data_IF_738121967079
#
_entry.id   IF_738121967079
#
_cell.length_a   1.000
_cell.length_b   1.000
_cell.length_c   1.000
_cell.angle_alpha   90.00
_cell.angle_beta   90.00
_cell.angle_gamma   90.00
#
_symmetry.space_group_name_H-M   'P 1'
#
loop_
_entity.id
_entity.type
_entity.pdbx_description
1 polymer ?
#
# COMPACT_ATOMS: atom_id res chain seq x y z
N UNK A 1 18.98 11.26 11.33
CA UNK A 1 17.14 12.41 10.67
C UNK A 1 18.10 12.82 9.29
N UNK A 2 17.62 12.72 7.94
CA UNK A 2 18.18 12.83 6.59
C UNK A 2 17.14 14.19 6.43
N UNK A 3 17.48 14.81 5.28
CA UNK A 3 16.82 16.18 4.96
C UNK A 3 16.50 15.70 3.79
N UNK A 4 15.08 15.71 3.14
CA UNK A 4 14.93 15.81 1.83
C UNK A 4 13.84 17.17 1.29
N UNK A 5 14.37 17.51 0.46
CA UNK A 5 13.94 19.07 -0.06
C UNK A 5 12.77 18.71 -1.76
N UNK A 6 11.74 19.29 -1.84
CA UNK A 6 11.04 18.84 -2.94
C UNK A 6 11.32 20.28 -3.34
N UNK A 7 11.18 20.35 -5.23
CA UNK A 7 10.90 21.52 -6.11
C UNK A 7 9.19 21.12 -6.53
N UNK A 8 8.38 22.24 -5.87
CA UNK A 8 6.95 21.97 -5.99
C UNK A 8 6.37 23.21 -6.96
N UNK A 9 5.47 23.57 -7.82
CA UNK A 9 4.88 24.82 -8.08
C UNK A 9 4.17 25.56 -6.75
N UNK A 10 4.11 27.00 -7.10
CA UNK A 10 3.99 27.98 -5.59
C UNK A 10 2.21 27.16 -5.51
N UNK A 11 1.03 27.03 -6.48
CA UNK A 11 0.01 26.58 -6.45
C UNK A 11 -0.02 25.05 -5.47
N UNK A 12 0.86 24.20 -5.91
CA UNK A 12 0.68 23.11 -5.11
C UNK A 12 1.14 22.86 -3.40
N UNK A 13 2.00 24.53 -3.50
CA UNK A 13 2.18 24.53 -2.04
C UNK A 13 1.20 24.98 -1.41
N UNK A 14 0.21 25.68 -1.60
CA UNK A 14 -0.54 26.49 -1.37
C UNK A 14 -1.76 25.28 -0.82
N UNK A 15 -1.65 24.48 -2.03
CA UNK A 15 -3.14 23.12 -1.69
C UNK A 15 -2.35 22.43 -0.78
N UNK A 16 -1.15 21.87 -0.29
CA UNK A 16 -0.85 21.60 1.13
C UNK A 16 -0.81 22.24 2.35
N UNK A 17 -0.82 23.46 2.07
CA UNK A 17 -0.65 24.06 3.32
C UNK A 17 -2.54 24.37 3.38
N UNK A 18 -3.26 24.26 2.73
CA UNK A 18 -4.81 24.26 2.81
C UNK A 18 -5.28 22.76 3.63
N UNK A 19 -4.62 21.93 2.93
CA UNK A 19 -4.75 20.80 3.59
C UNK A 19 -4.12 20.29 4.69
N UNK A 20 -3.24 20.80 5.66
CA UNK A 20 -2.33 20.98 6.81
C UNK A 20 -3.62 21.84 7.62
N UNK A 21 -4.27 22.42 6.88
CA UNK A 21 -4.70 23.45 7.86
C UNK A 21 -6.16 22.89 7.90
N UNK A 22 -6.60 21.73 6.93
CA UNK A 22 -8.35 21.37 7.08
C UNK A 22 -8.00 20.14 8.23
N UNK A 23 -7.16 19.53 8.04
CA UNK A 23 -6.89 18.39 9.13
C UNK A 23 -6.29 18.71 10.03
N UNK A 24 -5.92 19.80 10.26
CA UNK A 24 -5.42 20.55 11.82
C UNK A 24 -4.26 19.87 11.89
N UNK A 25 -2.93 19.84 11.00
CA UNK A 25 -2.20 19.58 11.07
C UNK A 25 -0.96 20.82 10.70
N UNK A 26 -0.20 21.03 12.14
CA UNK A 26 0.72 22.14 12.18
C UNK A 26 1.60 22.37 10.88
N UNK A 27 2.34 21.37 10.68
CA UNK A 27 3.58 21.26 9.93
C UNK A 27 3.48 20.41 8.52
N UNK A 28 4.09 21.26 7.84
CA UNK A 28 4.23 20.35 6.33
C UNK A 28 4.93 18.66 6.48
N UNK A 29 5.77 18.49 7.10
CA UNK A 29 6.49 17.02 8.20
C UNK A 29 5.23 16.42 8.77
N UNK A 30 4.75 16.85 9.78
CA UNK A 30 3.10 16.34 9.91
C UNK A 30 2.11 15.98 8.98
N UNK A 31 1.82 16.86 7.92
CA UNK A 31 1.30 16.27 6.80
C UNK A 31 1.83 15.11 6.00
N UNK A 32 3.00 15.60 5.43
CA UNK A 32 3.83 13.88 5.13
C UNK A 32 3.87 13.06 5.74
N UNK A 33 3.78 12.48 6.86
CA UNK A 33 4.16 11.80 7.45
C UNK A 33 2.87 10.79 7.69
N UNK A 34 1.53 11.89 7.66
CA UNK A 34 0.29 11.60 7.89
C UNK A 34 -0.07 10.86 6.34
N UNK A 35 0.18 11.58 5.34
CA UNK A 35 0.45 10.92 3.77
C UNK A 35 1.16 9.58 3.82
N UNK A 36 2.25 9.68 4.15
CA UNK A 36 3.25 8.42 4.40
C UNK A 36 2.20 7.18 5.23
N UNK A 37 1.57 7.43 6.20
CA UNK A 37 1.29 6.22 6.99
C UNK A 37 -0.28 5.48 6.04
N UNK A 38 -0.72 6.60 5.97
CA UNK A 38 -2.20 6.17 4.72
C UNK A 38 -1.31 5.58 3.71
N UNK A 39 -0.48 5.72 3.14
CA UNK A 39 -0.08 5.19 1.75
C UNK A 39 0.65 3.88 1.82
N UNK A 40 1.54 3.97 3.12
CA UNK A 40 1.93 2.61 3.57
C UNK A 40 1.05 1.95 3.60
N UNK A 41 -0.27 1.93 4.12
CA UNK A 41 -1.07 1.04 4.96
C UNK A 41 -2.04 0.50 3.49
N UNK A 42 -2.25 1.52 2.43
CA UNK A 42 -3.16 1.23 1.29
C UNK A 42 -2.01 0.18 0.29
N UNK A 43 -0.53 0.27 0.70
CA UNK A 43 0.25 -0.71 0.06
C UNK A 43 0.08 -2.12 0.64
N UNK A 44 -0.09 -2.24 1.85
CA UNK A 44 0.07 -3.63 2.40
C UNK A 44 -1.21 -3.95 2.32
N UNK A 45 -2.98 -3.27 1.87
CA UNK A 45 -3.93 -3.81 1.73
C UNK A 45 -4.00 -4.73 0.29
N UNK A 46 -3.47 -3.57 -0.81
CA UNK A 46 -3.42 -3.83 -1.67
C UNK A 46 -2.19 -5.43 -1.72
N UNK A 47 -1.21 -5.73 -1.03
CA UNK A 47 -0.46 -6.69 -1.07
C UNK A 47 -0.94 -7.98 -0.39
N UNK A 48 -1.75 -7.52 0.56
CA UNK A 48 -3.10 -8.65 0.43
C UNK A 48 -4.26 -9.14 0.09
N UNK A 49 -4.14 -8.49 -1.26
CA UNK A 49 -5.25 -8.58 -2.47
C UNK A 49 -6.86 -7.98 -1.74
N UNK A 50 -6.43 -6.68 -1.38
CA UNK A 50 -8.24 -6.28 -0.90
C UNK A 50 -7.89 -4.76 -1.98
N UNK A 51 -9.12 -4.55 -1.62
CA UNK A 51 -9.42 -3.40 -2.34
C UNK A 51 -9.10 -2.34 -1.76
N UNK A 52 -9.91 -0.69 -1.71
CA UNK A 52 -9.58 -0.04 -0.90
C UNK A 52 -10.64 1.08 -1.93
N UNK A 53 -11.72 1.34 -1.27
CA UNK A 53 -12.73 2.09 -1.83
C UNK A 53 -13.68 2.68 -0.65
N UNK A 54 -14.38 4.17 -1.17
CA UNK A 54 -15.22 4.69 -0.35
C UNK A 54 -16.35 3.71 -0.81
N UNK A 55 -16.99 3.39 0.68
CA UNK A 55 -18.27 2.96 0.49
C UNK A 55 -19.15 3.97 1.16
N UNK A 56 -20.52 4.07 0.06
CA UNK A 56 -21.89 5.13 0.53
C UNK A 56 -22.75 3.34 0.95
N UNK A 57 -22.78 3.48 2.32
CA UNK A 57 -23.79 2.16 2.72
C UNK A 57 -25.46 2.85 2.47
N UNK A 58 -25.85 4.26 2.49
CA UNK A 58 -27.35 4.20 1.98
C UNK A 58 -27.58 3.69 0.62
N UNK A 59 -26.52 4.33 -0.58
CA UNK A 59 -26.85 3.94 -1.68
C UNK A 59 -26.20 2.44 -2.32
N UNK A 60 -25.29 1.48 -1.50
CA UNK A 60 -24.79 0.76 -1.64
C UNK A 60 -23.81 1.01 -2.72
N UNK A 61 -23.19 1.79 -3.15
CA UNK A 61 -22.43 2.38 -4.37
C UNK A 61 -21.38 2.40 -3.44
N UNK A 62 -19.96 1.84 -4.28
CA UNK A 62 -18.71 1.96 -3.76
C UNK A 62 -17.78 2.56 -5.02
N UNK A 63 -17.04 3.33 -4.91
CA UNK A 63 -16.20 3.68 -5.87
C UNK A 63 -14.12 3.89 -5.27
N UNK A 64 -13.57 2.65 -5.89
CA UNK A 64 -12.57 1.79 -5.25
C UNK A 64 -11.08 3.54 -5.72
N UNK A 65 -10.40 3.53 -4.99
CA UNK A 65 -9.53 4.70 -5.21
C UNK A 65 -8.02 4.26 -6.00
N UNK A 66 -8.66 5.48 -7.29
CA UNK A 66 -7.63 5.19 -8.43
C UNK A 66 -6.12 6.25 -7.77
N UNK A 67 -5.21 5.51 -7.53
CA UNK A 67 -4.00 6.23 -6.80
C UNK A 67 -2.65 5.41 -8.01
N UNK A 68 -2.09 5.98 -8.66
CA UNK A 68 -1.04 5.73 -9.01
C UNK A 68 0.64 4.90 -8.21
N UNK A 69 0.81 4.20 -8.33
CA UNK A 69 1.51 2.93 -7.70
C UNK A 69 0.82 1.83 -7.25
N UNK A 70 -0.44 1.75 -6.95
CA UNK A 70 -1.05 0.96 -6.04
C UNK A 70 -1.61 -0.24 -6.82
N UNK A 71 -1.49 -0.30 -8.41
CA UNK A 71 -1.94 -1.30 -9.56
C UNK A 71 -0.57 -1.72 -9.74
N UNK A 72 0.66 -1.56 -9.35
CA UNK A 72 2.13 -2.22 -9.34
C UNK A 72 1.89 -3.34 -8.75
N UNK A 73 1.55 -2.77 -7.47
CA UNK A 73 1.98 -3.77 -5.84
C UNK A 73 1.07 -5.02 -6.40
N UNK A 74 -0.42 -5.10 -7.24
CA UNK A 74 -1.17 -5.79 -7.89
C UNK A 74 -0.94 -6.90 -8.47
N UNK A 75 -0.41 -6.22 -9.72
CA UNK A 75 0.64 -7.29 -10.93
C UNK A 75 1.65 -8.01 -10.03
N UNK A 76 2.27 -7.21 -9.18
CA UNK A 76 3.82 -8.02 -8.76
C UNK A 76 3.09 -9.66 -7.71
N UNK A 77 2.09 -9.24 -6.95
CA UNK A 77 0.86 -10.33 -6.13
C UNK A 77 0.57 -11.30 -7.06
N UNK A 78 0.03 -10.56 -8.19
CA UNK A 78 -0.55 -11.62 -8.93
C UNK A 78 0.23 -12.55 -9.76
N UNK A 79 1.29 -12.05 -10.30
CA UNK A 79 2.52 -12.90 -10.66
C UNK A 79 3.04 -13.72 -9.93
N UNK A 80 2.94 -13.42 -8.04
CA UNK A 80 3.93 -14.30 -7.48
C UNK A 80 2.68 -15.86 -7.07
N UNK A 81 1.52 -15.52 -7.18
CA UNK A 81 0.63 -16.13 -7.00
C UNK A 81 0.27 -17.37 -8.34
N UNK A 82 0.78 -16.85 -9.16
CA UNK A 82 0.51 -17.87 -10.89
C UNK A 82 2.22 -18.40 -10.87
N UNK A 83 3.42 -17.93 -10.15
CA UNK A 83 4.76 -18.59 -10.16
C UNK A 83 4.22 -20.03 -9.02
N UNK A 84 3.42 -19.38 -7.64
CA UNK A 84 3.16 -21.11 -6.99
C UNK A 84 2.51 -21.82 -7.21
N UNK A 85 1.85 -21.41 -8.07
CA UNK A 85 0.70 -22.34 -8.87
C UNK A 85 1.16 -23.11 -9.86
N UNK A 86 2.11 -22.68 -10.77
CA UNK A 86 2.74 -23.31 -11.73
C UNK A 86 4.07 -24.58 -11.54
N UNK A 87 3.73 -24.99 -10.59
CA UNK A 87 4.94 -25.90 -10.05
C UNK A 87 6.01 -26.09 -10.51
N UNK A 88 6.66 -24.89 -10.93
CA UNK A 88 8.01 -24.53 -11.65
C UNK A 88 9.23 -24.34 -10.44
N UNK A 89 9.95 -25.83 -10.24
CA UNK A 89 11.37 -25.81 -10.67
C UNK A 89 11.89 -24.87 -11.49
N UNK A 90 12.33 -23.45 -10.64
CA UNK A 90 13.12 -22.67 -11.08
C UNK A 90 14.58 -22.47 -10.37
N UNK A 91 15.35 -22.95 -10.80
CA UNK A 91 17.15 -22.78 -9.97
C UNK A 91 16.69 -21.34 -9.44
N UNK A 92 17.30 -21.78 -8.25
CA UNK A 92 18.30 -20.96 -6.77
C UNK A 92 19.11 -20.11 -8.25
N UNK A 93 18.66 -18.59 -7.88
CA UNK A 93 19.50 -17.54 -8.45
C UNK A 93 19.36 -16.43 -7.29
N UNK A 94 19.56 -16.68 -6.35
CA UNK A 94 19.68 -15.30 -4.73
C UNK A 94 19.46 -14.78 -5.48
N UNK A 95 17.83 -13.73 -4.79
CA UNK A 95 18.21 -12.23 -4.61
C UNK A 95 18.41 -12.01 -3.49
N UNK A 96 19.47 -11.31 -3.41
CA UNK A 96 20.11 -10.66 -2.21
C UNK A 96 18.92 -9.96 -1.19
N UNK A 97 19.39 -10.32 -0.05
CA UNK A 97 18.72 -9.61 0.73
C UNK A 97 17.28 -9.04 0.92
N UNK A 98 16.15 -9.40 0.74
CA UNK A 98 14.68 -8.83 1.88
C UNK A 98 14.42 -9.77 2.97
N UNK A 99 14.33 -9.21 4.14
CA UNK A 99 14.07 -9.41 5.62
C UNK A 99 12.93 -10.48 5.62
N UNK A 100 13.47 -11.53 6.17
CA UNK A 100 13.09 -12.79 6.86
C UNK A 100 11.60 -13.02 7.07
N UNK A 101 10.55 -13.04 6.25
CA UNK A 101 9.05 -13.11 6.99
C UNK A 101 8.80 -14.28 7.72
N UNK A 102 8.55 -14.64 8.70
CA UNK A 102 8.67 -15.47 10.02
C UNK A 102 7.52 -16.55 9.61
N UNK A 103 7.68 -17.77 10.08
CA UNK A 103 7.00 -18.70 10.19
C UNK A 103 5.38 -18.91 10.64
N UNK A 104 5.51 -17.94 11.64
CA UNK A 104 4.17 -17.33 11.82
C UNK A 104 3.13 -16.52 11.23
N UNK A 105 4.17 -16.12 9.89
CA UNK A 105 3.09 -14.96 9.48
C UNK A 105 2.66 -15.40 8.30
N UNK A 106 3.24 -16.98 7.85
CA UNK A 106 2.65 -17.62 6.93
C UNK A 106 1.57 -18.66 7.74
N UNK A 107 1.49 -19.53 8.65
CA UNK A 107 0.85 -20.17 9.19
C UNK A 107 -0.47 -19.59 9.70
N UNK A 108 -0.69 -18.18 9.71
CA UNK A 108 -1.84 -17.13 9.93
C UNK A 108 -3.14 -17.51 8.34
N UNK A 109 -1.88 -17.51 7.28
CA UNK A 109 -2.48 -17.04 6.41
C UNK A 109 -3.27 -18.15 5.74
N UNK A 110 -2.57 -19.56 6.47
CA UNK A 110 -3.82 -21.10 6.15
C UNK A 110 -4.37 -21.45 6.69
N UNK A 111 -4.55 -20.65 8.40
CA UNK A 111 -5.58 -21.29 8.89
C UNK A 111 -6.93 -20.30 8.77
N UNK A 112 -7.12 -19.25 8.12
CA UNK A 112 -8.07 -18.38 7.57
C UNK A 112 -8.79 -19.05 6.37
N UNK A 113 -8.23 -19.99 5.68
CA UNK A 113 -8.57 -20.62 4.25
C UNK A 113 -9.70 -21.82 5.28
N UNK A 114 -9.51 -22.25 6.17
CA UNK A 114 -10.16 -23.98 6.35
C UNK A 114 -11.54 -23.58 6.93
N UNK A 115 -11.85 -22.16 6.77
CA UNK A 115 -13.35 -22.14 7.88
C UNK A 115 -13.98 -21.51 7.20
N UNK A 116 -14.05 -21.01 5.62
CA UNK A 116 -15.12 -20.81 4.95
C UNK A 116 -15.70 -21.84 4.06
#
# INVERSE_FOLDING_TARGET
MKRLQFELPRERVKELDALAERTGLKTRVQLFNAALTLFEWAARERQAGRIIASMDEESGKYKEIDMPGLPVIQKERAKAIEAVQTGGRLKAEEPASVGKMTEAEAAVILQERATE
#
